data_IF_727558402512
#
_entry.id   IF_727558402512
#
_cell.length_a   1.000
_cell.length_b   1.000
_cell.length_c   1.000
_cell.angle_alpha   90.00
_cell.angle_beta   90.00
_cell.angle_gamma   90.00
#
_symmetry.space_group_name_H-M   'P 1'
#
loop_
_entity.id
_entity.type
_entity.pdbx_description
1 polymer ?
#
# COMPACT_ATOMS: atom_id res chain seq x y z
N UNK A 1 10.61 20.64 -1.42
CA UNK A 1 11.44 20.62 -2.52
C UNK A 1 11.24 19.45 -3.29
N UNK A 2 10.81 19.92 -4.65
CA UNK A 2 10.09 18.92 -5.81
C UNK A 2 11.15 18.41 -6.15
N UNK A 3 11.22 16.77 -6.56
CA UNK A 3 12.03 16.02 -7.41
C UNK A 3 11.17 15.07 -8.40
N UNK A 4 11.57 15.41 -9.23
CA UNK A 4 10.71 14.74 -10.41
C UNK A 4 11.65 13.45 -11.05
N UNK A 5 10.93 12.27 -10.79
CA UNK A 5 11.54 10.91 -11.33
C UNK A 5 10.89 10.04 -12.38
N UNK A 6 10.82 10.17 -13.54
CA UNK A 6 10.07 9.10 -14.46
C UNK A 6 8.88 9.51 -14.43
N UNK A 7 8.27 11.08 -14.88
CA UNK A 7 6.83 11.35 -15.21
C UNK A 7 6.05 11.19 -13.87
N UNK A 8 6.59 11.12 -12.23
CA UNK A 8 6.01 11.22 -11.25
C UNK A 8 6.89 12.05 -10.07
N UNK A 9 5.99 12.95 -9.29
CA UNK A 9 6.37 14.24 -8.55
C UNK A 9 6.40 13.95 -7.20
N UNK A 10 7.53 14.07 -6.74
CA UNK A 10 7.67 13.14 -5.53
C UNK A 10 7.91 15.32 -4.52
N UNK A 11 6.53 15.09 -3.60
CA UNK A 11 6.65 16.16 -2.65
C UNK A 11 7.28 15.95 -1.52
N UNK A 12 8.51 16.65 -1.06
CA UNK A 12 9.23 16.30 0.10
C UNK A 12 7.80 16.11 1.93
N UNK A 13 6.78 16.68 1.57
CA UNK A 13 5.55 16.57 2.07
C UNK A 13 4.17 15.83 1.82
N UNK A 14 4.69 14.49 1.32
CA UNK A 14 3.49 13.35 1.15
C UNK A 14 2.33 13.61 0.34
N UNK A 15 2.78 13.94 -1.26
CA UNK A 15 1.61 14.06 -2.05
C UNK A 15 2.47 13.55 -3.46
N UNK A 16 1.83 12.78 -3.61
CA UNK A 16 2.54 11.32 -4.94
C UNK A 16 1.86 11.78 -5.93
N UNK A 17 1.86 12.28 -6.83
CA UNK A 17 0.85 12.18 -8.11
C UNK A 17 1.67 11.34 -9.19
N UNK A 18 0.98 10.37 -9.68
CA UNK A 18 0.39 9.75 -10.99
C UNK A 18 0.34 10.07 -12.21
N UNK A 19 0.61 11.15 -12.85
CA UNK A 19 0.18 11.57 -14.07
C UNK A 19 -1.16 11.31 -14.77
N UNK A 20 -1.21 9.63 -14.67
CA UNK A 20 -2.04 9.47 -15.90
C UNK A 20 -3.57 9.58 -14.96
N UNK A 21 -3.70 8.89 -13.93
CA UNK A 21 -5.28 8.78 -13.34
C UNK A 21 -5.55 8.98 -12.44
N UNK A 22 -4.17 8.83 -11.16
CA UNK A 22 -4.49 8.52 -9.85
C UNK A 22 -3.81 9.80 -8.41
N UNK A 23 -4.52 10.46 -7.67
CA UNK A 23 -3.78 11.44 -6.79
C UNK A 23 -3.66 10.53 -5.72
N UNK A 24 -2.32 10.46 -4.85
CA UNK A 24 -1.72 9.74 -3.87
C UNK A 24 -1.64 11.23 -2.92
N UNK A 25 -2.32 11.22 -2.02
CA UNK A 25 -2.43 11.85 -0.58
C UNK A 25 -2.13 11.45 0.24
N UNK A 26 -0.61 11.46 0.96
CA UNK A 26 -0.05 10.65 1.78
C UNK A 26 -0.44 11.42 3.71
N UNK A 27 -1.15 10.45 4.23
CA UNK A 27 -1.38 11.04 5.46
C UNK A 27 -0.67 10.53 6.34
N UNK A 28 -0.06 11.35 7.02
CA UNK A 28 1.09 11.15 8.02
C UNK A 28 0.04 11.21 9.30
N UNK A 29 0.74 9.75 10.56
CA UNK A 29 -0.59 10.31 11.55
C UNK A 29 0.87 10.55 13.02
N UNK A 30 0.82 11.39 13.30
CA UNK A 30 1.91 11.81 14.38
C UNK A 30 0.87 11.10 15.38
N UNK A 31 1.79 10.61 16.46
CA UNK A 31 1.43 10.14 17.94
C UNK A 31 1.12 8.50 17.97
N UNK A 32 1.76 7.88 17.36
CA UNK A 32 2.06 6.27 17.25
C UNK A 32 3.36 5.79 17.67
N UNK A 33 3.74 5.10 18.65
CA UNK A 33 4.70 4.08 18.49
C UNK A 33 5.47 3.81 16.88
N UNK A 34 4.96 4.14 16.31
CA UNK A 34 5.09 3.73 14.58
C UNK A 34 4.48 4.78 13.96
N UNK A 35 5.81 5.00 12.78
CA UNK A 35 4.91 6.13 12.02
C UNK A 35 4.44 5.63 10.95
N UNK A 36 3.12 4.47 11.22
CA UNK A 36 2.36 4.22 10.43
C UNK A 36 2.28 5.34 8.74
N UNK A 37 2.29 4.99 7.49
CA UNK A 37 1.98 5.96 6.45
C UNK A 37 1.23 5.51 5.72
N UNK A 38 -0.07 5.86 5.73
CA UNK A 38 -1.24 5.68 4.38
C UNK A 38 -1.64 6.32 3.86
N UNK A 39 -1.79 6.12 2.53
CA UNK A 39 -1.92 7.14 1.15
C UNK A 39 -3.32 6.69 0.94
N UNK A 40 -3.99 7.56 0.72
CA UNK A 40 -5.16 7.43 -0.10
C UNK A 40 -5.26 7.66 -1.63
N UNK A 41 -5.53 7.00 -1.84
CA UNK A 41 -5.87 6.88 -3.21
C UNK A 41 -6.95 7.77 -4.15
N UNK A 42 -6.95 8.64 -4.56
CA UNK A 42 -8.01 9.79 -5.54
C UNK A 42 -8.29 8.96 -6.78
N UNK A 43 -8.65 8.50 -7.03
CA UNK A 43 -9.16 8.17 -8.63
C UNK A 43 -9.39 9.24 -9.15
N UNK A 44 -9.80 9.70 -9.94
CA UNK A 44 -10.58 10.59 -10.86
C UNK A 44 -11.53 9.23 -11.44
N UNK A 45 -11.23 8.57 -11.89
CA UNK A 45 -12.97 7.88 -12.36
C UNK A 45 -13.79 7.70 -10.97
N UNK A 46 -13.20 7.59 -9.65
CA UNK A 46 -14.46 8.28 -8.40
C UNK A 46 -14.69 9.24 -8.72
N UNK A 47 -14.18 10.53 -8.79
CA UNK A 47 -14.78 11.99 -9.22
C UNK A 47 -16.36 11.48 -10.51
N UNK A 48 -15.94 10.98 -11.37
CA UNK A 48 -17.13 10.27 -12.11
C UNK A 48 -18.08 9.44 -11.74
N UNK A 49 -18.50 9.07 -10.95
CA UNK A 49 -19.53 8.70 -9.96
C UNK A 49 -19.46 6.93 -10.69
N UNK A 50 -18.08 5.98 -10.91
CA UNK A 50 -18.34 4.91 -11.14
C UNK A 50 -17.87 4.42 -9.55
N UNK A 51 -18.53 2.89 -9.62
CA UNK A 51 -18.57 1.77 -8.49
C UNK A 51 -16.89 1.88 -7.60
N UNK A 52 -16.80 2.21 -7.03
CA UNK A 52 -15.78 1.54 -5.73
C UNK A 52 -15.50 0.28 -5.58
N UNK A 53 -14.24 -0.21 -5.60
CA UNK A 53 -14.09 -1.29 -5.33
C UNK A 53 -14.31 -2.29 -3.86
N UNK A 54 -15.24 -2.92 -3.63
CA UNK A 54 -15.49 -3.17 -1.92
C UNK A 54 -13.97 -3.68 -1.30
N UNK A 55 -13.03 -3.15 -1.55
CA UNK A 55 -11.45 -3.51 -1.13
C UNK A 55 -11.38 -1.75 -0.25
N UNK A 56 -11.09 -1.55 0.88
CA UNK A 56 -10.87 -0.57 1.49
C UNK A 56 -9.72 -0.53 1.38
N UNK A 57 -8.91 -1.43 1.80
CA UNK A 57 -6.69 -1.13 1.79
C UNK A 57 -5.97 -2.05 1.38
N UNK A 58 -5.39 -1.54 -0.12
CA UNK A 58 -4.20 -2.30 -0.18
C UNK A 58 -2.78 -2.48 0.54
N UNK A 59 -2.73 -3.37 0.93
CA UNK A 59 -1.32 -3.74 1.40
C UNK A 59 0.34 -3.96 0.37
N UNK A 60 0.63 -3.40 0.54
CA UNK A 60 2.31 -3.64 -0.82
C UNK A 60 3.17 -3.87 -0.24
N UNK A 61 4.35 -4.71 -0.29
CA UNK A 61 5.04 -5.43 0.64
C UNK A 61 6.01 -6.13 -0.55
N UNK A 62 7.23 -4.95 -0.82
CA UNK A 62 8.80 -5.55 -1.56
C UNK A 62 9.06 -7.05 -0.97
N UNK A 63 9.94 -7.74 -1.70
CA UNK A 63 9.77 -8.68 -1.28
C UNK A 63 11.30 -8.71 -1.84
N UNK A 64 12.51 -9.40 -0.89
CA UNK A 64 13.93 -9.91 -0.72
C UNK A 64 14.77 -10.14 0.14
N UNK A 65 15.05 -11.01 -0.04
CA UNK A 65 16.18 -11.65 0.91
C UNK A 65 15.35 -11.72 2.30
N UNK A 66 14.01 -12.06 2.53
CA UNK A 66 13.52 -12.34 3.87
C UNK A 66 12.62 -13.55 4.30
N UNK A 67 13.49 -14.89 3.79
CA UNK A 67 12.76 -15.89 3.89
C UNK A 67 12.15 -16.39 5.58
N UNK A 68 13.01 -15.96 6.62
CA UNK A 68 12.96 -15.94 8.16
C UNK A 68 11.75 -14.98 8.47
N UNK A 69 11.42 -14.14 8.18
CA UNK A 69 10.30 -12.96 8.54
C UNK A 69 8.93 -12.53 7.91
N UNK A 70 9.01 -13.32 6.11
CA UNK A 70 8.25 -12.67 5.47
C UNK A 70 6.98 -13.54 5.91
N UNK A 71 7.00 -15.10 6.21
CA UNK A 71 5.54 -15.81 6.72
C UNK A 71 5.14 -14.81 7.60
N UNK A 72 5.66 -14.16 8.86
CA UNK A 72 5.39 -13.80 9.70
C UNK A 72 4.65 -12.29 9.19
N UNK A 73 5.43 -12.03 8.41
CA UNK A 73 4.51 -10.68 7.94
C UNK A 73 3.36 -10.57 6.96
N UNK A 74 2.86 -11.81 6.31
CA UNK A 74 1.65 -12.37 5.61
C UNK A 74 0.72 -12.44 6.72
N UNK A 75 1.36 -13.09 7.47
CA UNK A 75 0.11 -13.83 8.62
C UNK A 75 -0.32 -12.66 9.45
N UNK A 76 0.22 -11.75 9.98
CA UNK A 76 0.04 -10.22 10.36
C UNK A 76 -1.11 -9.51 9.46
N UNK A 77 -1.11 -9.16 8.69
CA UNK A 77 -2.21 -8.72 7.80
C UNK A 77 -3.18 -10.19 7.44
N UNK A 78 -3.01 -11.81 7.39
CA UNK A 78 -4.38 -11.69 7.61
C UNK A 78 -5.28 -12.08 8.83
N UNK A 79 -4.35 -11.39 10.17
CA UNK A 79 -5.07 -11.59 11.39
C UNK A 79 -5.92 -10.35 11.47
N UNK A 80 -5.76 -9.33 10.29
CA UNK A 80 -6.40 -8.16 10.16
C UNK A 80 -7.86 -8.08 10.76
N UNK A 81 -8.57 -7.34 11.83
CA UNK A 81 -9.47 -7.03 11.96
C UNK A 81 -10.85 -6.32 10.89
N UNK A 82 -9.74 -5.50 9.56
CA UNK A 82 -10.46 -5.21 8.80
C UNK A 82 -10.43 -6.70 7.19
N UNK A 83 -11.63 -6.92 6.76
CA UNK A 83 -11.11 -7.71 5.99
C UNK A 83 -10.99 -7.64 4.81
N UNK A 84 -12.06 -6.41 4.58
CA UNK A 84 -11.71 -5.75 3.38
C UNK A 84 -10.51 -5.18 2.53
N UNK A 85 -10.01 -5.99 2.22
CA UNK A 85 -8.27 -5.38 2.06
C UNK A 85 -7.65 -6.49 0.64
N UNK A 86 -6.77 -6.12 -0.16
CA UNK A 86 -5.68 -7.05 -0.92
C UNK A 86 -4.09 -6.69 -0.62
N UNK A 87 -3.81 -7.96 -0.41
CA UNK A 87 -1.98 -7.70 -0.25
C UNK A 87 -1.62 -8.31 -1.40
N UNK A 88 -1.07 -7.09 -2.08
CA UNK A 88 0.11 -7.27 -2.90
C UNK A 88 1.76 -7.14 -2.86
N UNK A 89 2.33 -8.17 -3.33
CA UNK A 89 3.41 -8.86 -2.38
C UNK A 89 4.27 -8.98 -3.97
N UNK A 90 5.21 -8.09 -4.11
CA UNK A 90 6.23 -7.95 -5.07
C UNK A 90 7.63 -8.67 -4.82
N UNK A 91 7.87 -10.00 -4.82
CA UNK A 91 8.62 -10.56 -5.43
C UNK A 91 9.96 -9.79 -5.97
N UNK A 92 11.08 -8.99 -6.02
CA UNK A 92 12.11 -8.40 -6.53
C UNK A 92 13.05 -9.10 -6.83
N UNK A 93 13.01 -10.28 -7.27
CA UNK A 93 13.95 -11.06 -7.94
C UNK A 93 14.53 -11.77 -6.62
N UNK A 94 14.24 -12.29 -5.91
CA UNK A 94 14.80 -12.50 -4.55
C UNK A 94 15.56 -14.00 -4.88
N UNK A 95 16.55 -14.59 -4.47
CA UNK A 95 17.53 -15.68 -4.71
C UNK A 95 17.00 -16.68 -3.48
N UNK A 96 16.38 -16.07 -2.73
CA UNK A 96 16.18 -17.11 -1.49
C UNK A 96 14.89 -17.91 -1.54
N UNK A 97 14.09 -18.44 -0.60
CA UNK A 97 12.66 -19.14 -0.62
C UNK A 97 12.10 -18.24 -0.39
N UNK A 98 12.06 -16.99 -0.22
CA UNK A 98 11.25 -15.85 -0.21
C UNK A 98 9.80 -15.86 -0.92
N UNK A 99 10.33 -15.94 -2.49
CA UNK A 99 9.25 -16.14 -3.24
C UNK A 99 8.32 -17.00 -3.01
N UNK A 100 8.46 -18.34 -2.97
CA UNK A 100 7.85 -19.75 -3.16
C UNK A 100 7.38 -19.49 -1.85
N UNK A 101 7.63 -19.03 -0.33
CA UNK A 101 6.87 -18.94 0.89
C UNK A 101 5.51 -17.57 0.26
N UNK A 102 5.81 -16.68 -0.47
CA UNK A 102 4.97 -15.85 -0.41
C UNK A 102 3.68 -16.57 -1.52
N UNK A 103 4.17 -17.39 -2.53
CA UNK A 103 3.22 -18.19 -3.36
C UNK A 103 2.27 -19.36 -2.46
N UNK A 104 2.67 -19.85 -1.74
CA UNK A 104 2.23 -21.10 -1.11
C UNK A 104 1.11 -20.13 -0.11
N UNK A 105 1.29 -18.96 0.42
CA UNK A 105 0.01 -18.20 1.16
C UNK A 105 -1.13 -17.47 0.14
N UNK A 106 -0.23 -17.44 -0.80
CA UNK A 106 -1.32 -16.68 -2.47
C UNK A 106 -2.43 -17.69 -2.72
N UNK A 107 -1.82 -19.31 -2.51
CA UNK A 107 -2.49 -20.60 -3.07
C UNK A 107 -3.84 -20.97 -1.71
N UNK A 108 -3.42 -19.86 -0.60
CA UNK A 108 -4.62 -20.35 0.34
C UNK A 108 -5.26 -19.20 0.80
N UNK A 109 -5.06 -18.21 0.34
CA UNK A 109 -6.15 -16.77 0.55
C UNK A 109 -6.03 -15.64 -1.12
N UNK A 110 -7.18 -15.48 -1.43
CA UNK A 110 -7.03 -15.30 -3.16
C UNK A 110 -7.40 -13.92 -2.73
N UNK A 111 -6.90 -13.31 -1.57
CA UNK A 111 -7.02 -11.56 -1.70
C UNK A 111 -5.16 -11.16 -1.44
N UNK A 112 -4.48 -12.33 -1.69
CA UNK A 112 -3.17 -12.60 -1.64
C UNK A 112 -2.91 -12.42 -3.04
N UNK A 113 -1.68 -11.36 -3.49
CA UNK A 113 -1.24 -11.64 -5.46
C UNK A 113 -0.13 -11.29 -4.88
N UNK A 114 0.87 -12.40 -5.52
CA UNK A 114 2.04 -12.62 -5.57
C UNK A 114 2.85 -11.91 -7.28
N UNK A 115 3.43 -11.14 -8.03
CA UNK A 115 4.00 -10.67 -8.32
C UNK A 115 5.75 -11.03 -8.60
N UNK A 116 6.29 -11.30 -9.04
CA UNK A 116 7.79 -11.97 -9.48
C UNK A 116 8.31 -10.78 -10.58
N UNK A 117 9.61 -10.20 -10.67
CA UNK A 117 10.00 -9.51 -11.55
C UNK A 117 11.68 -9.81 -10.95
N UNK A 118 12.24 -9.24 -12.20
CA UNK A 118 14.27 -8.90 -12.14
C UNK A 118 14.18 -8.01 -11.15
N UNK A 119 15.06 -8.04 -10.32
CA UNK A 119 15.47 -7.34 -9.04
C UNK A 119 16.05 -6.25 -9.35
N UNK A 120 14.80 -4.57 -9.18
CA UNK A 120 14.86 -3.52 -9.03
C UNK A 120 15.02 -2.25 -7.95
N UNK A 121 15.16 -3.09 -7.00
CA UNK A 121 14.94 -2.40 -5.93
C UNK A 121 13.77 -2.42 -4.98
N UNK A 122 13.66 -1.88 -3.75
CA UNK A 122 12.47 -1.73 -3.08
C UNK A 122 11.50 -0.61 -3.95
N UNK A 123 12.10 0.53 -4.74
CA UNK A 123 11.03 1.54 -4.93
C UNK A 123 10.69 1.19 -6.21
N UNK A 124 11.31 0.07 -7.07
CA UNK A 124 10.43 -0.80 -7.94
C UNK A 124 9.76 -1.07 -7.99
N UNK A 125 9.83 -2.47 -6.77
CA UNK A 125 8.73 -3.13 -6.38
C UNK A 125 7.20 -2.82 -6.37
N UNK A 126 7.56 -1.68 -5.07
CA UNK A 126 6.48 -0.49 -4.76
C UNK A 126 5.91 -0.14 -6.06
N UNK A 127 6.56 0.38 -7.07
CA UNK A 127 5.78 1.15 -7.90
C UNK A 127 4.84 -0.02 -8.46
N UNK A 128 5.46 -1.43 -9.33
CA UNK A 128 5.29 -1.83 -9.82
C UNK A 128 3.34 -2.63 -9.09
N UNK A 129 3.33 -3.04 -7.55
CA UNK A 129 2.37 -2.84 -6.91
C UNK A 129 1.12 -1.70 -6.93
N UNK A 130 1.49 -0.08 -6.51
CA UNK A 130 1.00 1.16 -6.68
C UNK A 130 0.04 0.74 -8.27
N UNK A 131 0.69 0.13 -9.64
CA UNK A 131 -0.15 0.42 -10.68
C UNK A 131 -1.42 -0.46 -10.80
N UNK A 132 -1.68 -1.50 -9.95
CA UNK A 132 -2.48 -2.22 -9.51
C UNK A 132 -3.26 -2.16 -8.77
N UNK A 133 -3.12 -1.36 -7.68
CA UNK A 133 -3.91 -1.62 -6.43
C UNK A 133 -4.82 -0.80 -6.76
N UNK A 134 -6.25 -1.42 -5.88
CA UNK A 134 -7.25 -1.12 -6.12
C UNK A 134 -7.94 -0.17 -4.87
N UNK A 135 -8.03 -0.55 -3.51
CA UNK A 135 -8.05 -0.22 -2.34
C UNK A 135 -8.74 1.16 -2.65
N UNK A 136 -9.40 2.02 -1.71
CA UNK A 136 -9.70 2.87 -1.06
C UNK A 136 -8.48 3.83 -0.78
N UNK A 137 -7.45 3.03 0.29
CA UNK A 137 -5.99 3.43 0.70
C UNK A 137 -4.87 2.71 0.20
N UNK A 138 -4.09 2.91 0.80
CA UNK A 138 -2.73 2.23 0.31
C UNK A 138 -2.15 2.44 1.26
N UNK A 139 -1.20 1.23 1.95
CA UNK A 139 -0.61 0.69 3.17
C UNK A 139 1.20 -0.30 2.84
N UNK A 140 2.31 0.80 3.37
CA UNK A 140 3.56 0.16 2.79
C UNK A 140 3.77 -0.19 4.17
N UNK A 141 4.17 -1.72 3.47
CA UNK A 141 4.79 -2.45 4.57
C UNK A 141 6.34 -3.23 4.36
N UNK A 142 6.51 -2.94 5.24
CA UNK A 142 8.60 -3.81 4.69
C UNK A 142 8.38 -5.49 5.27
N UNK A 143 8.91 -5.60 4.67
CA UNK A 143 8.67 -7.22 4.64
C UNK A 143 9.61 -8.45 5.99
N UNK A 144 10.67 -7.35 6.45
CA UNK A 144 10.87 -7.71 8.13
C UNK A 144 9.51 -7.41 9.29
N UNK A 145 9.00 -6.69 8.58
CA UNK A 145 7.82 -5.92 9.95
C UNK A 145 6.93 -7.03 10.05
N UNK A 146 5.56 -6.69 10.99
CA UNK A 146 4.33 -6.97 11.24
C UNK A 146 3.45 -5.80 12.05
N UNK A 147 2.36 -6.23 11.51
CA UNK A 147 1.10 -5.50 11.44
C UNK A 147 0.66 -5.88 13.16
N UNK A 148 0.13 -5.15 13.86
CA UNK A 148 -0.73 -5.18 14.79
C UNK A 148 -2.52 -6.03 14.63
N UNK A 149 -3.32 -6.68 15.20
CA UNK A 149 -4.27 -7.11 14.62
C UNK A 149 -5.32 -6.17 14.37
N UNK A 150 -5.46 -4.87 15.08
CA UNK A 150 -6.67 -3.70 14.84
C UNK A 150 -5.57 -2.45 14.10
N UNK A 151 -4.80 -2.82 13.54
CA UNK A 151 -3.87 -2.15 12.90
C UNK A 151 -4.44 -0.96 11.55
N UNK A 152 -4.88 -2.17 10.65
CA UNK A 152 -5.42 -2.01 9.48
C UNK A 152 -6.84 -0.58 9.42
N UNK A 153 -7.67 -1.39 10.76
CA UNK A 153 -9.10 -0.85 10.99
C UNK A 153 -9.25 0.54 11.53
N UNK A 154 -7.59 0.97 12.54
CA UNK A 154 -7.83 1.97 13.21
C UNK A 154 -6.56 3.18 12.35
N UNK A 155 -6.67 2.71 11.24
CA UNK A 155 -5.25 3.43 10.56
C UNK A 155 -7.04 3.92 8.69
N UNK A 156 -7.48 2.90 8.58
CA UNK A 156 -8.85 3.21 7.97
C UNK A 156 -9.71 3.82 8.30
N UNK A 157 -10.14 3.98 10.05
CA UNK A 157 -11.31 4.77 10.59
C UNK A 157 -10.51 6.29 10.53
N UNK A 158 -9.30 6.28 11.00
CA UNK A 158 -9.04 7.66 11.12
C UNK A 158 -8.31 8.50 10.07
N UNK A 159 -8.03 7.27 9.02
CA UNK A 159 -8.28 8.14 7.83
C UNK A 159 -9.62 9.01 7.02
N UNK A 160 -10.59 7.94 7.23
CA UNK A 160 -11.87 8.46 7.03
C UNK A 160 -12.47 9.82 7.29
N UNK A 161 -12.27 9.80 9.14
CA UNK A 161 -12.53 10.82 10.14
C UNK A 161 -11.75 12.30 9.15
N UNK A 162 -10.63 12.33 8.86
CA UNK A 162 -9.89 13.44 8.33
C UNK A 162 -10.54 13.74 7.07
N UNK A 163 -10.32 12.56 5.94
CA UNK A 163 -11.21 12.80 4.95
C UNK A 163 -12.22 13.95 4.79
N UNK A 164 -13.15 13.21 6.06
CA UNK A 164 -14.58 13.81 5.73
C UNK A 164 -14.07 15.06 6.17
N UNK A 165 -13.01 15.49 7.18
CA UNK A 165 -13.19 16.84 7.32
C UNK A 165 -12.23 17.55 6.45
N UNK A 166 -11.67 17.09 5.45
CA UNK A 166 -11.20 17.59 4.23
C UNK A 166 -11.60 17.59 3.01
N UNK A 167 -13.20 17.47 3.68
CA UNK A 167 -14.32 18.55 2.23
C UNK A 167 -13.74 19.66 1.40
N UNK A 168 -13.14 20.10 1.93
CA UNK A 168 -12.68 21.37 1.62
C UNK A 168 -10.69 22.09 1.95
N UNK A 169 -9.94 20.58 1.19
CA UNK A 169 -9.22 20.85 0.99
C UNK A 169 -9.05 22.13 -0.63
N UNK A 170 -8.75 23.56 -0.67
CA UNK A 170 -8.81 23.55 -1.56
C UNK A 170 -7.12 23.70 -2.02
N UNK A 171 -6.80 23.12 -2.92
CA UNK A 171 -5.53 23.21 -3.68
C UNK A 171 -4.95 24.64 -3.96
N UNK A 172 -4.25 25.29 -2.98
CA UNK A 172 -3.50 26.65 -2.85
C UNK A 172 -2.26 26.24 -3.74
N UNK A 173 -2.62 26.80 -5.00
CA UNK A 173 -1.48 27.33 -5.88
C UNK A 173 -0.45 27.52 -5.74
#
# INVERSE_FOLDING_TARGET
TIVRYNSRVVIKWGIWYNLSDRVLLYINMPNTKHIYNMIEIIDKEKIRGRKMSDIKVSIIMPVYKVEEYVGKAIESIQAQTLTEWEFIIVDDGTPDKSGEICDAYAEKDNRIKVIHKENGGAPSARNVAIDIAKGEYMYFLDSDDWAEPTMLEDMYNLAKRRSGAVGSCRLLY
#
